data_IF_418855243915
#
_entry.id   IF_418855243915
#
_cell.length_a   1.000
_cell.length_b   1.000
_cell.length_c   1.000
_cell.angle_alpha   90.00
_cell.angle_beta   90.00
_cell.angle_gamma   90.00
#
_symmetry.space_group_name_H-M   'P 1'
#
loop_
_entity.id
_entity.type
_entity.pdbx_description
1 polymer ?
#
# COMPACT_ATOMS: atom_id res chain seq x y z
N UNK A 1 7.23 20.20 14.97
CA UNK A 1 6.88 19.83 13.61
C UNK A 1 7.93 19.89 12.88
N UNK A 2 9.19 19.01 12.52
CA UNK A 2 10.01 19.71 11.98
C UNK A 2 9.69 19.73 10.25
N UNK A 3 10.28 20.88 9.45
CA UNK A 3 9.67 21.35 8.23
C UNK A 3 10.44 20.54 7.21
N UNK A 4 9.56 19.99 6.21
CA UNK A 4 10.40 19.47 4.91
C UNK A 4 11.16 20.49 3.81
N UNK A 5 12.12 20.27 3.28
CA UNK A 5 12.87 20.77 2.69
C UNK A 5 13.23 19.82 1.34
N UNK A 6 13.27 20.52 -0.07
CA UNK A 6 13.99 19.45 -1.23
C UNK A 6 15.30 20.40 -1.73
N UNK A 7 16.30 19.84 -1.89
CA UNK A 7 17.27 20.42 -2.14
C UNK A 7 18.32 19.34 -3.58
N UNK A 8 18.28 19.73 -4.67
CA UNK A 8 18.76 18.87 -5.65
C UNK A 8 18.99 19.97 -7.33
N UNK A 9 19.97 19.26 -7.56
CA UNK A 9 20.35 20.06 -8.88
C UNK A 9 19.46 19.35 -9.65
N UNK A 10 19.33 17.97 -9.78
CA UNK A 10 19.00 16.85 -10.63
C UNK A 10 16.80 17.65 -11.01
N UNK A 11 16.80 18.47 -11.93
CA UNK A 11 15.23 18.91 -12.38
C UNK A 11 14.40 17.74 -12.37
N UNK A 12 14.35 16.62 -13.24
CA UNK A 12 13.48 15.83 -13.34
C UNK A 12 13.17 15.16 -11.87
N UNK A 13 13.89 14.90 -10.41
CA UNK A 13 13.87 14.36 -9.19
C UNK A 13 13.02 15.70 -8.49
N UNK A 14 13.37 16.69 -8.58
CA UNK A 14 13.18 17.95 -8.07
C UNK A 14 11.43 17.79 -8.46
N UNK A 15 11.10 17.85 -9.91
CA UNK A 15 9.91 18.45 -10.06
C UNK A 15 8.75 16.79 -9.87
N UNK A 16 9.82 15.31 -9.93
CA UNK A 16 8.70 14.98 -9.00
C UNK A 16 8.68 14.85 -7.63
N UNK A 17 9.47 14.63 -6.73
CA UNK A 17 9.40 15.44 -5.52
C UNK A 17 8.30 16.25 -5.25
N UNK A 18 8.30 17.40 -5.32
CA UNK A 18 7.55 18.36 -5.65
C UNK A 18 5.85 17.78 -5.87
N UNK A 19 5.85 17.11 -6.69
CA UNK A 19 4.83 16.96 -7.23
C UNK A 19 3.73 15.90 -6.36
N UNK A 20 4.85 14.74 -5.91
CA UNK A 20 4.52 13.77 -4.54
C UNK A 20 4.09 14.37 -3.31
N UNK A 21 5.17 15.22 -2.88
CA UNK A 21 4.77 16.34 -1.88
C UNK A 21 3.82 16.83 -1.80
N UNK A 22 3.13 17.47 -2.80
CA UNK A 22 1.79 18.10 -2.71
C UNK A 22 0.56 17.23 -3.08
N UNK A 23 1.16 16.08 -3.51
CA UNK A 23 -0.21 15.03 -3.89
C UNK A 23 -0.60 14.87 -2.54
N UNK A 24 0.60 14.47 -1.26
CA UNK A 24 0.18 14.08 0.18
C UNK A 24 -0.07 15.31 0.40
N UNK A 25 -0.12 16.66 0.62
CA UNK A 25 -0.80 17.90 0.91
C UNK A 25 0.31 18.31 2.14
N UNK A 26 1.28 17.86 2.12
CA UNK A 26 2.45 18.43 3.06
C UNK A 26 3.31 19.74 2.30
N UNK A 27 3.56 20.60 3.64
CA UNK A 27 4.11 21.96 3.37
C UNK A 27 5.69 21.82 3.18
N UNK A 28 6.18 21.84 2.44
CA UNK A 28 7.90 22.09 2.00
C UNK A 28 8.37 23.05 0.63
N UNK A 29 9.75 23.57 1.52
CA UNK A 29 10.08 24.54 0.80
C UNK A 29 11.37 23.70 -0.12
N UNK A 30 11.73 24.71 -0.99
CA UNK A 30 13.15 24.77 -2.30
C UNK A 30 13.76 25.39 -2.08
N UNK A 31 15.07 24.85 -1.72
CA UNK A 31 16.36 24.91 -1.45
C UNK A 31 17.02 25.05 -2.48
N UNK A 32 18.20 25.74 -2.79
CA UNK A 32 19.29 26.35 -3.86
C UNK A 32 20.30 25.25 -3.16
N UNK A 33 20.96 24.65 -4.43
CA UNK A 33 22.44 23.88 -4.51
C UNK A 33 22.98 24.68 -3.53
N UNK A 34 23.94 24.00 -2.16
CA UNK A 34 24.32 24.33 -0.88
C UNK A 34 23.77 25.06 0.24
N UNK A 35 22.53 25.35 0.03
CA UNK A 35 22.13 25.84 1.07
C UNK A 35 21.38 24.89 2.50
N UNK A 36 21.95 25.47 3.58
CA UNK A 36 21.42 24.46 4.69
C UNK A 36 20.42 24.62 5.49
N UNK A 37 19.71 23.38 5.48
CA UNK A 37 18.44 23.50 6.27
C UNK A 37 18.16 22.80 7.63
N UNK A 38 18.10 23.54 8.60
CA UNK A 38 17.29 23.00 9.82
C UNK A 38 16.51 21.97 9.73
N UNK A 39 16.41 20.83 9.45
CA UNK A 39 14.65 20.20 9.56
C UNK A 39 15.01 18.86 8.21
N UNK A 40 13.71 18.29 7.88
CA UNK A 40 13.82 17.37 6.86
C UNK A 40 14.77 17.66 5.63
N UNK A 41 15.66 17.05 5.01
CA UNK A 41 15.89 17.12 3.64
C UNK A 41 15.50 15.86 3.10
N UNK A 42 14.93 16.41 1.85
CA UNK A 42 15.38 15.21 0.32
C UNK A 42 16.19 15.56 -0.51
N UNK A 43 16.86 14.73 -0.82
CA UNK A 43 18.12 15.20 -1.80
C UNK A 43 18.06 13.66 -3.08
N UNK A 44 19.37 14.12 -3.76
CA UNK A 44 19.59 12.99 -4.79
C UNK A 44 20.62 12.15 -3.86
N UNK A 45 21.25 11.17 -4.21
CA UNK A 45 21.71 10.36 -3.77
C UNK A 45 23.10 10.89 -4.15
N UNK A 46 23.65 11.38 -5.10
CA UNK A 46 25.21 12.57 -5.63
C UNK A 46 25.16 13.93 -4.57
N UNK A 47 24.03 14.10 -3.85
CA UNK A 47 24.32 15.41 -3.09
C UNK A 47 23.85 15.59 -1.85
N UNK A 48 23.56 13.94 -1.16
CA UNK A 48 23.32 13.61 0.15
C UNK A 48 24.69 14.24 1.15
N UNK A 49 23.93 14.29 2.27
CA UNK A 49 24.87 15.05 3.39
C UNK A 49 24.01 13.97 4.53
N UNK A 50 25.09 13.73 5.63
CA UNK A 50 24.90 13.26 6.83
C UNK A 50 23.50 13.31 7.56
N UNK A 51 22.64 12.69 7.61
CA UNK A 51 21.59 12.79 8.18
C UNK A 51 19.69 13.33 7.29
N UNK A 52 20.61 13.57 6.62
CA UNK A 52 19.38 13.72 5.21
C UNK A 52 18.79 12.54 4.52
N UNK A 53 17.68 12.37 3.65
CA UNK A 53 17.10 11.29 3.18
C UNK A 53 17.49 11.79 1.48
N UNK A 54 17.79 10.81 0.59
CA UNK A 54 18.16 10.16 -0.64
C UNK A 54 16.86 9.93 -0.91
N UNK A 55 16.89 10.43 -2.47
CA UNK A 55 15.50 10.02 -3.01
C UNK A 55 16.04 10.05 -3.87
N UNK A 56 16.01 8.74 -5.66
CA UNK A 56 15.71 8.50 -6.55
C UNK A 56 14.11 8.45 -7.30
N UNK A 57 13.63 8.44 -8.93
CA UNK A 57 12.81 7.97 -9.33
C UNK A 57 12.22 6.93 -8.67
N UNK A 58 12.82 5.84 -8.26
CA UNK A 58 12.21 4.84 -8.47
C UNK A 58 12.12 4.43 -6.59
N UNK A 59 12.64 5.25 -5.42
CA UNK A 59 12.41 5.22 -4.30
C UNK A 59 11.94 6.37 -3.52
N UNK A 60 11.39 7.07 -4.92
CA UNK A 60 10.43 8.82 -4.71
C UNK A 60 9.20 8.60 -3.35
N UNK A 61 8.14 7.65 -3.46
CA UNK A 61 7.39 7.51 -2.57
C UNK A 61 8.17 7.07 -1.11
N UNK A 62 8.66 5.91 -1.43
CA UNK A 62 8.86 5.35 0.11
C UNK A 62 10.24 6.88 0.57
N UNK A 63 11.02 7.46 -0.07
CA UNK A 63 12.21 8.66 0.38
C UNK A 63 10.94 9.71 0.98
N UNK A 64 10.00 9.96 0.37
CA UNK A 64 8.76 11.18 0.65
C UNK A 64 8.11 10.76 1.62
N UNK A 65 7.16 9.24 1.92
CA UNK A 65 7.00 9.18 3.03
C UNK A 65 8.29 9.17 4.26
N UNK A 66 9.09 8.71 4.57
CA UNK A 66 10.29 9.03 5.15
C UNK A 66 10.32 10.24 5.88
N UNK A 67 10.30 11.11 5.10
CA UNK A 67 10.46 12.54 5.36
C UNK A 67 9.02 13.34 5.93
N UNK A 68 7.93 12.59 5.83
CA UNK A 68 6.85 13.06 6.21
C UNK A 68 6.87 11.95 7.77
N UNK A 69 7.24 11.32 8.25
CA UNK A 69 7.57 10.35 9.15
C UNK A 69 8.02 11.05 9.90
N UNK A 70 9.70 11.15 9.67
CA UNK A 70 10.85 12.34 10.54
C UNK A 70 10.22 13.44 10.76
N UNK A 71 9.01 14.23 10.16
CA UNK A 71 9.01 15.68 9.82
C UNK A 71 7.78 15.20 11.20
N UNK A 72 6.93 14.08 11.51
CA UNK A 72 5.88 14.13 12.49
C UNK A 72 7.01 13.67 13.95
N UNK A 73 8.37 13.34 13.75
CA UNK A 73 8.77 13.25 14.90
C UNK A 73 8.54 11.78 15.21
N UNK A 74 8.53 10.88 14.04
CA UNK A 74 8.19 9.33 14.00
C UNK A 74 9.20 8.82 13.40
N UNK A 75 10.48 8.93 13.79
CA UNK A 75 11.61 8.53 13.08
C UNK A 75 11.88 6.75 13.53
N UNK A 76 11.46 6.23 14.54
CA UNK A 76 11.07 5.06 14.95
C UNK A 76 9.87 5.00 15.85
N UNK A 77 9.40 3.63 15.56
CA UNK A 77 8.34 3.11 15.83
C UNK A 77 8.13 1.60 17.26
N UNK A 78 7.75 1.21 18.15
CA UNK A 78 7.34 0.33 18.84
C UNK A 78 6.41 -0.35 17.53
N UNK A 79 5.79 -0.35 16.80
CA UNK A 79 4.66 -1.16 16.52
C UNK A 79 4.22 -0.45 15.61
N UNK A 80 4.50 -0.78 13.71
CA UNK A 80 4.03 -0.46 13.21
C UNK A 80 2.75 -1.23 12.27
N UNK A 81 1.43 -0.94 12.15
CA UNK A 81 0.65 -1.88 11.74
C UNK A 81 -0.41 -1.26 10.72
N UNK A 82 -0.34 -2.25 9.57
CA UNK A 82 -0.89 -2.56 8.04
C UNK A 82 -2.56 -2.39 8.68
N UNK A 83 -3.36 -1.78 7.91
CA UNK A 83 -4.90 -2.22 7.98
C UNK A 83 -5.05 -2.51 6.09
N UNK A 84 -5.64 -3.77 5.71
CA UNK A 84 -6.15 -3.79 4.31
C UNK A 84 -7.41 -4.03 4.58
N UNK A 85 -8.45 -3.21 3.59
CA UNK A 85 -9.78 -3.27 3.15
C UNK A 85 -9.60 -4.46 2.11
N UNK A 86 -9.83 -5.28 2.21
CA UNK A 86 -10.05 -6.31 1.17
C UNK A 86 -10.84 -6.18 -0.12
N UNK A 87 -10.71 -5.50 -1.23
CA UNK A 87 -11.65 -5.62 -2.20
C UNK A 87 -10.67 -5.60 -4.12
N UNK A 88 -11.54 -5.24 -4.77
CA UNK A 88 -10.78 -5.32 -6.12
C UNK A 88 -9.91 -4.43 -6.07
N UNK A 89 -9.75 -3.58 -5.45
CA UNK A 89 -8.69 -2.08 -4.92
C UNK A 89 -8.65 -1.69 -3.55
N UNK A 90 -7.95 -2.50 -3.60
CA UNK A 90 -7.88 -2.39 -1.97
C UNK A 90 -7.07 -1.35 -1.48
N UNK A 91 -7.93 -1.16 -0.23
CA UNK A 91 -7.52 -0.28 0.66
C UNK A 91 -6.63 0.07 1.82
N UNK A 92 -5.69 0.65 2.01
CA UNK A 92 -4.16 -0.07 2.68
C UNK A 92 -4.53 1.50 4.03
N UNK A 93 -3.92 1.09 4.95
CA UNK A 93 -4.13 2.54 5.96
C UNK A 93 -2.68 1.41 6.93
N UNK A 94 -1.26 2.64 7.31
CA UNK A 94 -0.13 2.41 8.55
C UNK A 94 -0.62 3.27 9.26
N UNK A 95 -0.32 2.59 10.55
CA UNK A 95 -0.52 3.23 11.70
C UNK A 95 1.32 2.82 12.46
N UNK A 96 1.86 4.07 13.20
CA UNK A 96 3.15 4.01 13.88
C UNK A 96 2.81 4.14 15.34
N UNK A 97 2.73 3.41 16.52
CA UNK A 97 2.28 3.40 17.28
C UNK A 97 0.82 4.13 17.76
N UNK A 98 0.11 3.46 16.96
CA UNK A 98 -1.54 3.78 17.29
C UNK A 98 -1.87 5.33 16.50
N UNK A 99 -0.32 5.83 15.65
CA UNK A 99 -1.33 6.91 15.16
C UNK A 99 -1.01 6.86 13.50
N UNK A 100 -2.40 7.62 13.24
CA UNK A 100 -2.58 7.42 11.63
C UNK A 100 -1.76 8.04 10.88
N UNK A 101 -0.45 7.15 9.89
CA UNK A 101 0.42 7.85 9.82
C UNK A 101 0.22 8.12 7.76
N UNK A 102 -0.86 7.23 7.21
CA UNK A 102 -1.19 7.48 5.88
C UNK A 102 -1.92 6.50 5.39
N UNK A 103 -2.50 6.47 4.57
CA UNK A 103 -3.72 5.60 3.75
C UNK A 103 -3.38 5.53 1.61
N UNK A 104 -3.28 4.89 1.81
CA UNK A 104 -3.51 4.54 -0.01
C UNK A 104 -4.43 3.76 -0.52
N UNK A 105 -4.59 3.77 -1.54
CA UNK A 105 -5.90 2.46 -2.63
C UNK A 105 -5.01 2.26 -3.69
N UNK A 106 -5.00 1.05 -3.83
CA UNK A 106 -4.31 0.08 -4.94
C UNK A 106 -5.12 -0.07 -6.31
N UNK A 107 -4.63 -0.11 -7.34
CA UNK A 107 -5.02 -0.50 -8.36
C UNK A 107 -5.16 -1.92 -8.17
N UNK A 108 -4.55 -2.55 -8.00
CA UNK A 108 -4.68 -4.33 -8.02
C UNK A 108 -3.53 -4.82 -6.87
N UNK A 109 -4.58 -6.27 -6.51
CA UNK A 109 -4.14 -6.50 -4.85
C UNK A 109 -2.60 -7.74 -5.13
N UNK A 110 -2.24 -7.73 -6.33
CA UNK A 110 -0.55 -8.23 -6.61
C UNK A 110 0.42 -7.06 -5.72
N UNK A 111 0.17 -6.29 -5.57
CA UNK A 111 1.23 -5.04 -5.27
C UNK A 111 0.66 -4.95 -3.53
N UNK A 112 -0.12 -5.35 -2.80
CA UNK A 112 -0.69 -5.09 -1.42
C UNK A 112 0.89 -5.26 -0.64
N UNK A 113 1.35 -6.45 -0.99
CA UNK A 113 2.69 -7.14 -0.02
C UNK A 113 4.04 -6.57 -0.44
N UNK A 114 3.76 -6.20 -1.55
CA UNK A 114 5.69 -5.49 -2.11
C UNK A 114 5.25 -3.87 -1.93
N UNK A 115 3.73 -3.22 -1.67
CA UNK A 115 3.34 -2.00 -1.13
C UNK A 115 3.89 -1.93 0.74
N UNK A 116 3.36 -2.52 0.74
CA UNK A 116 3.51 -3.05 2.69
C UNK A 116 5.12 -3.12 3.20
N UNK A 117 5.68 -3.79 2.27
CA UNK A 117 7.26 -4.24 2.74
C UNK A 117 8.05 -2.72 1.91
N UNK A 118 7.80 -2.17 1.17
CA UNK A 118 8.02 -0.72 0.63
C UNK A 118 8.09 0.13 1.79
N UNK A 119 6.24 0.30 2.07
CA UNK A 119 6.91 1.48 2.83
C UNK A 119 6.90 0.89 4.68
N UNK A 120 6.90 -0.39 4.84
CA UNK A 120 7.62 -0.56 6.39
C UNK A 120 9.01 -0.61 6.13
N UNK A 121 9.92 -0.13 4.88
CA UNK A 121 11.46 0.15 5.40
C UNK A 121 11.65 1.70 5.34
N UNK A 122 10.43 2.43 5.25
CA UNK A 122 10.85 3.68 5.09
C UNK A 122 10.39 4.36 6.49
N UNK A 123 9.36 3.63 7.54
CA UNK A 123 9.59 3.04 8.56
C UNK A 123 10.70 2.52 9.78
N UNK A 124 11.81 3.00 10.85
CA UNK A 124 12.16 2.31 11.97
C UNK A 124 11.16 1.64 12.61
N UNK A 125 11.14 0.01 12.96
CA UNK A 125 10.33 -0.49 13.72
C UNK A 125 10.63 -1.54 14.72
N UNK A 126 10.04 -1.65 15.40
CA UNK A 126 10.67 -3.08 16.18
C UNK A 126 9.97 -4.50 15.71
N UNK A 127 8.51 -4.29 15.73
CA UNK A 127 7.46 -4.78 15.22
C UNK A 127 6.36 -4.86 14.14
N UNK A 128 6.54 -5.45 12.98
CA UNK A 128 4.87 -4.80 12.60
C UNK A 128 4.19 -6.05 12.25
N UNK A 129 2.87 -5.73 11.98
CA UNK A 129 2.16 -6.94 11.63
C UNK A 129 0.98 -6.19 10.65
N UNK A 130 0.65 -7.08 9.63
CA UNK A 130 -0.80 -6.51 9.02
C UNK A 130 -2.00 -7.16 9.27
N UNK A 131 -3.27 -6.20 9.32
CA UNK A 131 -4.56 -6.57 9.79
C UNK A 131 -5.15 -6.56 8.62
N UNK A 132 -6.09 -7.75 7.94
CA UNK A 132 -7.12 -7.92 6.54
C UNK A 132 -8.49 -8.12 7.46
N UNK A 133 -8.82 -6.95 6.73
CA UNK A 133 -10.09 -7.16 7.09
C UNK A 133 -11.15 -8.32 6.38
N UNK A 134 -12.33 -8.65 6.74
CA UNK A 134 -13.14 -9.67 6.86
C UNK A 134 -14.12 -9.66 5.34
N UNK A 135 -14.24 -8.75 4.59
CA UNK A 135 -14.40 -8.24 3.66
C UNK A 135 -14.23 -8.83 1.97
N UNK A 136 -14.77 -9.19 0.89
CA UNK A 136 -14.52 -9.73 -0.12
C UNK A 136 -13.77 -11.26 -0.20
N UNK A 137 -13.74 -12.96 0.50
CA UNK A 137 -13.23 -13.64 0.77
C UNK A 137 -12.01 -14.41 0.06
N UNK A 138 -12.63 -14.26 -1.33
CA UNK A 138 -11.56 -14.68 -2.18
C UNK A 138 -10.21 -13.51 -2.42
N UNK A 139 -10.34 -12.99 -2.12
CA UNK A 139 -9.65 -11.47 -2.46
C UNK A 139 -9.23 -11.44 -1.17
N UNK A 140 -9.71 -11.06 0.07
CA UNK A 140 -9.57 -11.03 1.41
C UNK A 140 -7.67 -12.70 1.68
N UNK A 141 -8.46 -13.92 1.28
CA UNK A 141 -7.20 -15.03 1.29
C UNK A 141 -6.68 -14.89 0.49
N UNK A 142 -6.48 -14.37 -0.81
CA UNK A 142 -5.16 -13.85 -1.83
C UNK A 142 -4.57 -13.08 -0.83
N UNK A 143 -4.66 -12.32 -0.49
CA UNK A 143 -3.95 -11.22 0.30
C UNK A 143 -3.17 -12.03 1.24
N UNK A 144 -4.48 -12.55 2.09
CA UNK A 144 -3.74 -12.98 3.60
C UNK A 144 -2.37 -14.08 3.37
N UNK A 145 -2.61 -14.88 1.88
CA UNK A 145 -1.52 -15.77 1.69
C UNK A 145 -0.36 -15.14 0.82
N UNK A 146 -0.57 -13.74 0.38
CA UNK A 146 1.12 -13.29 -0.19
C UNK A 146 1.39 -12.55 1.02
N UNK A 147 0.88 -12.33 2.37
CA UNK A 147 1.87 -11.89 3.13
C UNK A 147 2.16 -12.83 4.24
N UNK A 148 1.97 -14.02 4.42
CA UNK A 148 2.03 -15.28 5.17
C UNK A 148 3.35 -16.05 4.57
N UNK A 149 3.43 -15.59 2.50
CA UNK A 149 4.74 -16.13 2.11
C UNK A 149 5.68 -15.37 2.30
N UNK A 150 5.81 -14.03 2.56
CA UNK A 150 6.71 -12.95 2.77
C UNK A 150 6.91 -13.20 4.34
N UNK A 151 6.72 -13.93 4.85
CA UNK A 151 7.17 -14.28 6.28
C UNK A 151 6.19 -12.79 7.19
N UNK A 152 5.21 -12.14 7.00
CA UNK A 152 4.46 -11.28 7.36
C UNK A 152 3.66 -11.79 8.50
N UNK A 153 3.71 -11.22 9.60
CA UNK A 153 2.64 -11.61 10.96
C UNK A 153 1.41 -10.88 10.54
N UNK A 154 0.44 -11.92 10.16
CA UNK A 154 -0.98 -11.50 9.40
C UNK A 154 -2.06 -11.95 10.17
N UNK A 155 -3.27 -10.91 10.57
CA UNK A 155 -4.09 -11.34 11.73
C UNK A 155 -5.38 -10.94 10.39
N UNK A 156 -6.30 -11.29 11.04
CA UNK A 156 -7.79 -11.67 10.26
C UNK A 156 -8.63 -10.52 10.86
N UNK A 157 -9.10 -9.40 10.91
CA UNK A 157 -9.98 -8.51 11.41
C UNK A 157 -11.37 -8.67 11.32
N UNK A 158 -12.35 -9.49 12.20
CA UNK A 158 -13.92 -9.58 11.78
C UNK A 158 -14.38 -7.57 12.08
N UNK A 159 -15.14 -7.86 11.21
CA UNK A 159 -16.03 -6.14 10.38
C UNK A 159 -17.39 -5.98 11.35
N UNK A 160 -18.24 -7.01 11.37
CA UNK A 160 -19.12 -7.59 11.81
C UNK A 160 -19.47 -6.61 13.68
N UNK A 161 -18.92 -6.26 14.34
CA UNK A 161 -19.24 -5.73 15.07
C UNK A 161 -19.13 -4.00 15.18
N UNK A 162 -18.92 -3.05 14.00
CA UNK A 162 -18.83 -1.97 14.11
C UNK A 162 -19.48 -1.11 12.82
N UNK A 163 -20.75 -1.49 12.88
CA UNK A 163 -21.77 -1.28 11.52
C UNK A 163 -22.84 -0.13 12.01
N UNK A 164 -22.24 0.86 13.32
CA UNK A 164 -22.47 2.04 13.85
C UNK A 164 -22.15 3.70 13.59
N UNK A 165 -22.43 4.21 12.59
CA UNK A 165 -22.57 5.58 12.64
C UNK A 165 -20.96 5.64 11.60
N UNK A 166 -21.13 5.88 10.56
CA UNK A 166 -20.65 7.05 9.31
C UNK A 166 -21.00 6.74 7.93
N UNK A 167 -21.80 7.91 7.25
CA UNK A 167 -22.24 7.24 5.66
C UNK A 167 -21.03 7.59 4.86
N UNK A 168 -19.76 7.91 5.08
CA UNK A 168 -18.78 8.42 4.44
C UNK A 168 -17.92 6.95 4.47
N UNK A 169 -17.34 6.29 3.09
CA UNK A 169 -16.85 4.83 3.28
C UNK A 169 -15.81 5.33 2.37
N UNK A 170 -15.12 5.58 2.22
CA UNK A 170 -13.64 5.39 1.46
C UNK A 170 -12.83 4.42 1.81
N UNK A 171 -12.38 3.55 1.43
CA UNK A 171 -11.43 2.29 1.49
C UNK A 171 -10.07 2.69 2.40
N UNK A 172 -10.04 3.71 2.50
CA UNK A 172 -9.02 4.49 3.11
C UNK A 172 -9.53 4.29 4.71
N UNK A 173 -10.66 5.03 5.15
CA UNK A 173 -11.19 5.16 6.13
C UNK A 173 -11.92 3.58 6.64
N UNK A 174 -12.05 2.92 5.80
CA UNK A 174 -12.02 1.31 6.33
C UNK A 174 -10.42 0.48 6.84
N UNK A 175 -9.67 0.57 5.85
CA UNK A 175 -8.68 0.19 6.41
C UNK A 175 -7.74 0.96 7.51
N UNK A 176 -8.29 2.25 8.00
CA UNK A 176 -7.73 2.81 9.03
C UNK A 176 -8.06 1.88 10.18
N UNK A 177 -9.94 1.73 10.19
CA UNK A 177 -10.28 1.23 11.31
C UNK A 177 -10.11 -0.26 11.48
N UNK A 178 -9.81 -1.18 10.22
CA UNK A 178 -9.20 -2.50 10.45
C UNK A 178 -7.73 -2.27 10.94
N UNK A 179 -7.00 -1.23 11.47
CA UNK A 179 -5.94 -1.20 11.59
C UNK A 179 -5.66 -1.30 13.05
N UNK A 180 -6.77 -0.54 13.39
CA UNK A 180 -7.41 -0.35 14.96
C UNK A 180 -7.85 -1.21 15.67
N UNK A 181 -8.51 -2.02 14.80
CA UNK A 181 -9.46 -3.17 15.53
C UNK A 181 -8.37 -4.33 15.98
N UNK A 182 -8.81 -5.04 17.10
CA UNK A 182 -8.23 -6.71 17.19
C UNK A 182 -8.31 -7.69 16.61
N UNK A 183 -7.44 -8.45 16.11
CA UNK A 183 -7.84 -9.98 15.08
C UNK A 183 -6.94 -10.52 15.42
N UNK A 184 -7.65 -11.73 15.15
CA UNK A 184 -7.06 -13.41 14.80
C UNK A 184 -5.95 -13.75 13.93
N UNK A 185 -5.00 -14.23 14.43
CA UNK A 185 -3.38 -14.50 14.01
C UNK A 185 -3.86 -15.69 12.62
N UNK A 186 -3.00 -15.47 11.86
CA UNK A 186 -3.28 -16.22 10.26
C UNK A 186 -1.97 -16.73 10.38
N UNK A 187 -1.87 -18.09 10.51
CA UNK A 187 -0.61 -18.82 10.71
C UNK A 187 -0.30 -19.81 9.22
N UNK A 188 -1.80 -20.13 8.59
CA UNK A 188 -1.56 -21.09 7.51
C UNK A 188 -1.73 -20.27 6.57
N UNK A 189 -1.56 -20.93 5.11
CA UNK A 189 -2.07 -20.27 3.66
C UNK A 189 -3.50 -21.00 3.62
N UNK A 190 -4.39 -20.32 3.27
CA UNK A 190 -5.49 -20.80 2.87
C UNK A 190 -5.82 -21.33 1.81
N UNK A 191 -6.56 -22.29 1.51
CA UNK A 191 -7.09 -22.77 0.17
C UNK A 191 -8.19 -21.83 -1.07
N UNK A 192 -8.06 -21.51 -1.79
CA UNK A 192 -7.99 -20.74 -2.73
C UNK A 192 -9.59 -21.20 -3.40
N UNK A 193 -10.91 -20.77 -3.01
CA UNK A 193 -12.14 -21.79 -3.54
C UNK A 193 -12.81 -20.58 -4.16
N UNK A 194 -12.75 -20.49 -5.40
CA UNK A 194 -13.64 -18.98 -6.10
C UNK A 194 -15.27 -19.71 -6.53
N UNK A 195 -16.18 -19.09 -6.38
CA UNK A 195 -17.43 -19.16 -6.49
C UNK A 195 -18.02 -18.97 -8.22
N UNK A 196 -19.00 -19.37 -8.12
CA UNK A 196 -19.11 -19.24 -9.82
C UNK A 196 -19.36 -17.66 -10.31
N UNK A 197 -19.87 -17.25 -9.11
CA UNK A 197 -19.86 -15.37 -9.34
C UNK A 197 -18.31 -15.09 -9.64
N UNK A 198 -17.57 -15.03 -8.85
CA UNK A 198 -16.12 -14.37 -8.77
C UNK A 198 -16.02 -15.48 -10.29
N UNK A 199 -16.07 -16.36 -10.78
CA UNK A 199 -15.34 -17.00 -12.23
C UNK A 199 -16.02 -16.02 -13.21
N UNK A 200 -17.83 -15.36 -13.11
CA UNK A 200 -18.45 -14.94 -14.58
C UNK A 200 -17.95 -13.40 -14.14
N UNK A 201 -17.37 -12.72 -13.01
CA UNK A 201 -17.16 -11.72 -13.09
C UNK A 201 -15.69 -11.05 -13.66
N UNK A 202 -14.85 -12.22 -13.36
CA UNK A 202 -13.09 -11.87 -13.86
C UNK A 202 -14.10 -12.33 -15.57
N UNK A 203 -14.89 -13.41 -15.98
CA UNK A 203 -14.96 -13.60 -17.21
C UNK A 203 -15.26 -12.32 -17.81
N UNK A 204 -16.33 -11.53 -16.98
CA UNK A 204 -16.98 -10.21 -17.81
C UNK A 204 -15.57 -9.02 -17.75
N UNK A 205 -14.76 -8.59 -16.86
CA UNK A 205 -13.56 -8.30 -16.56
C UNK A 205 -12.50 -8.37 -18.21
N UNK A 206 -12.61 -9.56 -18.21
CA UNK A 206 -11.98 -10.50 -19.54
C UNK A 206 -12.30 -9.49 -21.08
N UNK A 207 -13.60 -9.66 -20.61
CA UNK A 207 -14.47 -9.16 -21.88
C UNK A 207 -14.45 -7.19 -22.15
N UNK A 208 -14.47 -6.94 -20.84
CA UNK A 208 -14.19 -5.29 -20.93
C UNK A 208 -12.59 -4.85 -21.34
N UNK A 209 -11.80 -5.54 -20.50
CA UNK A 209 -10.09 -5.21 -21.21
C UNK A 209 -9.68 -5.93 -22.41
N UNK A 210 -10.58 -6.95 -23.34
CA UNK A 210 -10.22 -6.86 -24.87
C UNK A 210 -11.47 -6.15 -25.48
N UNK A 211 -11.76 -5.02 -24.90
CA UNK A 211 -12.95 -4.51 -25.85
C UNK A 211 -13.89 -4.95 -26.33
N UNK A 212 -14.79 -5.72 -25.49
CA UNK A 212 -15.87 -6.75 -26.24
C UNK A 212 -15.44 -7.87 -27.21
N UNK A 213 -13.97 -8.24 -27.47
CA UNK A 213 -13.29 -9.20 -28.50
C UNK A 213 -13.23 -10.56 -27.92
N UNK A 214 -13.13 -10.50 -26.61
CA UNK A 214 -12.75 -12.22 -25.91
C UNK A 214 -13.78 -12.12 -24.77
N UNK A 215 -13.66 -13.48 -24.22
CA UNK A 215 -14.29 -13.87 -22.99
C UNK A 215 -13.43 -15.01 -22.25
N UNK A 216 -12.50 -15.00 -21.53
CA UNK A 216 -12.09 -15.84 -21.32
C UNK A 216 -12.08 -17.32 -20.50
N UNK A 217 -12.12 -18.15 -21.16
CA UNK A 217 -12.24 -19.85 -20.59
C UNK A 217 -12.42 -19.66 -18.93
N UNK A 218 -13.75 -20.74 -18.28
CA UNK A 218 -13.80 -20.81 -17.18
C UNK A 218 -12.61 -20.89 -16.15
N UNK A 219 -11.31 -22.00 -16.84
CA UNK A 219 -10.75 -22.33 -16.70
C UNK A 219 -8.96 -21.51 -16.53
N UNK A 220 -9.56 -20.63 -17.31
CA UNK A 220 -8.35 -19.40 -17.10
C UNK A 220 -8.78 -18.04 -16.45
N UNK A 221 -9.86 -17.94 -15.97
CA UNK A 221 -11.24 -17.51 -15.20
C UNK A 221 -10.37 -17.82 -13.76
N UNK A 222 -10.55 -19.41 -13.41
CA UNK A 222 -9.81 -19.92 -12.59
C UNK A 222 -8.81 -19.60 -11.72
N UNK A 223 -7.91 -19.76 -12.76
CA UNK A 223 -6.40 -19.56 -12.81
C UNK A 223 -5.98 -17.95 -12.55
N UNK A 224 -6.92 -16.88 -12.78
CA UNK A 224 -6.58 -15.75 -12.67
C UNK A 224 -7.30 -15.02 -11.49
N UNK A 225 -8.21 -15.86 -11.43
CA UNK A 225 -9.07 -15.83 -9.62
C UNK A 225 -7.79 -16.48 -8.35
N UNK A 226 -7.28 -17.55 -8.83
CA UNK A 226 -5.95 -18.02 -7.48
C UNK A 226 -4.98 -16.80 -8.07
N UNK A 227 -4.88 -16.20 -8.58
CA UNK A 227 -3.67 -15.36 -8.38
C UNK A 227 -2.62 -16.27 -9.75
N UNK A 228 -2.75 -17.50 -9.95
CA UNK A 228 -1.93 -18.09 -11.04
C UNK A 228 -1.74 -17.61 -12.51
N UNK A 229 -2.12 -17.18 -12.47
CA UNK A 229 -1.89 -15.77 -14.17
C UNK A 229 -3.03 -14.76 -14.01
N UNK A 230 -2.70 -13.88 -14.71
CA UNK A 230 -2.58 -12.52 -14.80
C UNK A 230 -3.54 -12.69 -15.84
N UNK A 231 -4.53 -11.07 -15.53
CA UNK A 231 -5.90 -11.15 -16.64
C UNK A 231 -5.34 -10.69 -17.91
N UNK A 232 -4.24 -9.94 -18.22
CA UNK A 232 -3.62 -10.31 -19.39
C UNK A 232 -3.05 -11.08 -20.37
N UNK A 233 -2.43 -11.95 -19.10
CA UNK A 233 -2.03 -13.30 -19.54
C UNK A 233 -2.79 -14.09 -19.65
N UNK A 234 -3.57 -14.42 -19.46
CA UNK A 234 -5.30 -15.00 -19.70
C UNK A 234 -5.80 -14.97 -20.55
N UNK A 235 -6.01 -12.99 -21.43
CA UNK A 235 -6.17 -12.63 -22.36
C UNK A 235 -5.50 -13.25 -23.72
N UNK A 236 -4.29 -12.89 -23.55
CA UNK A 236 -2.92 -13.58 -24.68
C UNK A 236 -3.48 -14.83 -24.73
N UNK A 237 -3.51 -16.18 -24.20
CA UNK A 237 -3.68 -17.55 -24.13
C UNK A 237 -5.15 -17.90 -24.45
N UNK A 238 -6.20 -17.13 -24.75
CA UNK A 238 -7.73 -17.46 -24.90
C UNK A 238 -7.79 -17.33 -26.26
#
# INVERSE_FOLDING_TARGET
MRRIAVRTDNFRLSFHLMRELKRRKCEFVMLASGEKWDGILLTSPEEVLDGEIPATEETLEISVERAIQASRGLDSAIQLVFGVDPGPRPGIAWLADGIVVGSAQLEQIEFVAEHIIGLSSAVEHKRMCVKVGDGAPLIRDRIINQLILKGIETLQVNEYRTSQGSRIKTHQHAATRIALMGGTRVNAIRELNPTEGDLKEIQRQSRIMSLGNLTISTELARQVACGELSMEDAIKRA
#
